data_IF_474164137769
#
_entry.id   IF_474164137769
#
_cell.length_a   1.000
_cell.length_b   1.000
_cell.length_c   1.000
_cell.angle_alpha   90.00
_cell.angle_beta   90.00
_cell.angle_gamma   90.00
#
_symmetry.space_group_name_H-M   'P 1'
#
loop_
_entity.id
_entity.type
_entity.pdbx_description
1 polymer ?
#
# COMPACT_ATOMS: atom_id res chain seq x y z
N UNK A 1 38.34 -19.86 -41.34
CA UNK A 1 38.89 -20.91 -41.21
C UNK A 1 38.51 -21.61 -39.85
N UNK A 2 37.04 -21.57 -39.81
CA UNK A 2 35.97 -22.86 -40.43
C UNK A 2 35.92 -24.25 -40.04
N UNK A 3 35.26 -24.43 -39.45
CA UNK A 3 35.00 -25.62 -38.94
C UNK A 3 33.46 -25.82 -38.42
N UNK A 4 32.80 -25.92 -38.77
CA UNK A 4 32.01 -27.47 -39.46
C UNK A 4 32.18 -28.38 -38.46
N UNK A 5 31.16 -28.82 -37.25
CA UNK A 5 28.97 -28.99 -37.88
C UNK A 5 29.17 -30.32 -37.32
N UNK A 6 28.61 -30.23 -36.24
CA UNK A 6 27.96 -32.17 -35.62
C UNK A 6 26.12 -31.69 -35.53
N UNK A 7 25.49 -31.82 -36.67
CA UNK A 7 23.91 -32.44 -36.52
C UNK A 7 24.22 -33.76 -36.07
N UNK A 8 23.45 -34.45 -35.44
CA UNK A 8 23.08 -35.49 -35.20
C UNK A 8 22.02 -35.58 -34.68
N UNK A 9 20.64 -35.85 -36.08
CA UNK A 9 19.18 -35.82 -35.63
C UNK A 9 18.73 -37.29 -34.93
N UNK A 10 17.93 -37.67 -34.19
CA UNK A 10 17.12 -39.05 -34.08
C UNK A 10 17.62 -40.37 -33.57
N UNK A 11 16.90 -40.70 -32.90
CA UNK A 11 16.84 -42.28 -32.66
C UNK A 11 15.28 -42.11 -32.31
N UNK A 12 14.11 -42.70 -33.04
CA UNK A 12 12.62 -43.06 -32.79
C UNK A 12 12.46 -44.70 -32.85
N UNK A 13 12.03 -45.26 -31.83
CA UNK A 13 11.02 -46.33 -32.15
C UNK A 13 11.75 -47.34 -31.17
N UNK A 14 10.75 -48.46 -30.34
CA UNK A 14 9.28 -48.16 -30.15
C UNK A 14 9.11 -49.70 -29.46
N UNK A 15 7.85 -49.77 -28.36
CA UNK A 15 7.15 -50.88 -27.86
C UNK A 15 6.66 -50.34 -26.62
N UNK A 16 4.95 -50.62 -26.91
CA UNK A 16 4.25 -51.02 -27.17
C UNK A 16 3.86 -52.12 -25.50
N UNK A 17 2.98 -51.52 -24.92
CA UNK A 17 2.38 -52.88 -24.41
C UNK A 17 1.02 -52.07 -23.53
N UNK A 18 -0.06 -52.84 -24.11
CA UNK A 18 -1.38 -53.34 -23.47
C UNK A 18 -1.86 -52.12 -22.61
N UNK A 19 -2.95 -51.96 -23.35
CA UNK A 19 -4.61 -51.44 -22.24
C UNK A 19 -4.83 -52.17 -21.45
N UNK A 20 -5.57 -51.37 -20.42
CA UNK A 20 -6.67 -51.76 -19.39
C UNK A 20 -7.84 -50.80 -19.41
N UNK A 21 -8.50 -50.87 -19.26
CA UNK A 21 -10.22 -50.05 -19.11
C UNK A 21 -10.10 -49.85 -17.63
N UNK A 22 -9.99 -48.52 -17.05
CA UNK A 22 -10.34 -47.87 -16.13
C UNK A 22 -11.03 -46.73 -16.08
N UNK A 23 -12.18 -46.81 -15.75
CA UNK A 23 -13.31 -46.00 -15.29
C UNK A 23 -13.14 -44.48 -15.76
N UNK A 24 -14.08 -43.97 -16.47
CA UNK A 24 -14.53 -42.67 -16.41
C UNK A 24 -15.03 -42.06 -14.68
N UNK A 25 -14.44 -42.06 -14.22
CA UNK A 25 -14.69 -41.31 -12.85
C UNK A 25 -14.59 -39.50 -13.38
N UNK A 26 -16.15 -38.98 -13.68
CA UNK A 26 -16.43 -37.27 -13.80
C UNK A 26 -15.98 -37.14 -12.44
N UNK A 27 -15.03 -36.58 -11.95
CA UNK A 27 -14.82 -35.96 -10.79
C UNK A 27 -15.16 -34.66 -10.91
N UNK A 28 -15.96 -34.04 -10.15
CA UNK A 28 -16.27 -32.51 -11.00
C UNK A 28 -15.00 -31.55 -10.35
N UNK A 29 -14.61 -30.99 -11.14
CA UNK A 29 -13.33 -29.97 -11.08
C UNK A 29 -14.70 -28.40 -9.86
N UNK A 30 -14.39 -29.13 -8.86
CA UNK A 30 -14.68 -28.27 -7.49
C UNK A 30 -13.59 -27.21 -8.23
N UNK A 31 -14.66 -25.71 -8.70
CA UNK A 31 -14.02 -24.83 -8.83
C UNK A 31 -14.15 -23.83 -7.60
N UNK A 32 -13.10 -23.80 -6.77
CA UNK A 32 -12.86 -23.58 -5.22
C UNK A 32 -12.53 -22.13 -5.38
N UNK A 33 -13.69 -21.30 -5.33
CA UNK A 33 -13.79 -20.02 -5.19
C UNK A 33 -13.25 -19.77 -4.11
N UNK A 34 -12.26 -19.33 -4.00
CA UNK A 34 -11.60 -18.83 -3.07
C UNK A 34 -12.46 -17.85 -1.88
N UNK A 35 -12.83 -18.79 -0.87
CA UNK A 35 -13.93 -18.01 -0.09
C UNK A 35 -13.41 -16.98 0.89
N UNK A 36 -13.24 -15.55 0.21
CA UNK A 36 -12.81 -14.54 1.10
C UNK A 36 -13.34 -14.52 2.65
N UNK A 37 -12.69 -15.10 3.57
CA UNK A 37 -13.07 -15.00 5.13
C UNK A 37 -12.48 -13.79 5.52
N UNK A 38 -13.90 -12.54 5.43
CA UNK A 38 -14.30 -11.49 6.25
C UNK A 38 -13.64 -11.28 7.87
N UNK A 39 -12.55 -10.91 8.07
CA UNK A 39 -12.50 -10.68 9.19
C UNK A 39 -12.58 -9.11 9.78
N UNK A 40 -12.23 -8.48 10.82
CA UNK A 40 -12.67 -7.11 11.49
C UNK A 40 -11.58 -6.28 10.90
N UNK A 41 -10.79 -6.64 10.39
CA UNK A 41 -9.43 -6.39 10.18
C UNK A 41 -9.69 -5.73 8.66
N UNK A 42 -9.73 -6.97 7.91
CA UNK A 42 -10.17 -6.68 6.27
C UNK A 42 -11.28 -6.39 5.89
N UNK A 43 -12.14 -5.84 7.52
CA UNK A 43 -13.33 -4.74 6.73
C UNK A 43 -12.71 -3.44 6.93
N UNK A 44 -11.89 -3.32 7.92
CA UNK A 44 -12.08 -2.22 8.29
C UNK A 44 -10.58 -1.52 6.91
N UNK A 45 -9.77 -2.93 6.80
CA UNK A 45 -8.74 -2.24 5.42
C UNK A 45 -9.48 -2.29 4.16
N UNK A 46 -10.67 -2.89 3.88
CA UNK A 46 -11.85 -1.68 2.86
C UNK A 46 -12.39 -0.77 2.97
N UNK A 47 -12.68 -0.50 4.18
CA UNK A 47 -13.66 0.90 4.26
C UNK A 47 -12.38 2.03 3.88
N UNK A 48 -11.04 1.71 4.45
CA UNK A 48 -9.93 2.21 4.49
C UNK A 48 -9.84 2.95 3.12
N UNK A 49 -9.73 1.82 2.41
CA UNK A 49 -9.72 2.03 0.77
C UNK A 49 -10.23 3.24 0.30
N UNK A 50 -11.71 3.24 0.66
CA UNK A 50 -12.89 3.90 0.12
C UNK A 50 -12.70 5.25 0.72
N UNK A 51 -12.35 5.63 2.12
CA UNK A 51 -11.87 6.84 2.34
C UNK A 51 -10.91 7.70 1.69
N UNK A 52 -10.15 7.29 1.43
CA UNK A 52 -8.64 7.30 0.51
C UNK A 52 -9.18 7.77 -0.89
N UNK A 53 -9.92 6.38 -1.12
CA UNK A 53 -10.50 6.43 -3.04
C UNK A 53 -9.23 6.28 -3.51
N UNK A 54 -8.35 4.69 -3.14
CA UNK A 54 -7.60 4.39 -3.35
C UNK A 54 -7.93 2.93 -3.48
N UNK A 55 -7.90 1.96 -4.54
CA UNK A 55 -7.98 0.63 -4.30
C UNK A 55 -6.44 0.35 -4.52
N UNK A 56 -6.17 -0.51 -3.48
CA UNK A 56 -4.57 -1.61 -3.77
C UNK A 56 -5.07 -2.22 -4.39
N UNK A 57 -4.08 -2.71 -5.33
CA UNK A 57 -3.46 -4.01 -6.29
C UNK A 57 -2.72 -5.40 -5.45
N UNK A 58 -2.26 -4.95 -4.21
CA UNK A 58 -1.83 -5.92 -3.01
C UNK A 58 -2.30 -5.09 -1.71
N UNK A 59 -3.50 -5.53 -1.40
CA UNK A 59 -3.46 -5.08 -0.03
C UNK A 59 -3.05 -5.26 0.73
N UNK A 60 -2.46 -6.51 0.73
CA UNK A 60 -1.32 -6.70 2.34
C UNK A 60 -0.53 -5.57 2.19
N UNK A 61 0.17 -4.85 1.09
CA UNK A 61 0.69 -3.29 1.88
C UNK A 61 -0.05 -2.06 3.11
N UNK A 62 -1.25 -2.05 2.42
CA UNK A 62 -2.20 -1.53 3.09
C UNK A 62 -2.24 -1.96 4.41
N UNK A 63 -2.23 -3.39 5.05
CA UNK A 63 -2.32 -4.00 6.29
C UNK A 63 -0.87 -3.91 6.92
N UNK A 64 -0.02 -4.10 6.28
CA UNK A 64 1.28 -3.76 6.69
C UNK A 64 1.70 -2.12 6.90
N UNK A 65 0.90 -1.25 6.00
CA UNK A 65 1.01 -0.10 6.88
C UNK A 65 0.39 0.29 8.30
N UNK A 66 -0.86 -0.31 8.07
CA UNK A 66 -1.86 -0.54 9.71
C UNK A 66 -0.95 -1.51 10.74
N UNK A 67 0.01 -1.64 10.41
CA UNK A 67 0.17 -2.56 11.53
C UNK A 67 1.85 -1.53 12.37
N UNK A 68 2.23 -1.49 13.12
CA UNK A 68 3.24 -0.80 14.32
C UNK A 68 3.97 -2.11 14.71
N UNK A 69 5.69 -1.30 14.47
CA UNK A 69 6.82 -2.30 14.57
C UNK A 69 6.57 -3.02 16.37
N UNK A 70 5.72 -2.82 17.24
CA UNK A 70 5.38 -3.18 18.50
C UNK A 70 4.43 -4.53 18.06
N UNK A 71 4.12 -4.55 16.92
CA UNK A 71 2.70 -5.46 16.87
C UNK A 71 3.49 -6.74 15.65
N UNK A 72 4.22 -6.43 15.31
CA UNK A 72 5.07 -7.60 14.48
C UNK A 72 6.24 -6.57 13.83
N UNK A 73 7.18 -7.87 13.16
CA UNK A 73 8.37 -7.59 12.42
C UNK A 73 7.79 -6.78 11.60
N UNK A 74 7.03 -7.40 10.19
CA UNK A 74 6.29 -6.61 9.21
C UNK A 74 5.69 -5.82 9.63
N UNK A 75 5.99 -4.61 9.45
CA UNK A 75 5.73 -3.39 9.92
C UNK A 75 5.58 -2.67 9.10
N UNK A 76 5.17 -0.80 9.35
CA UNK A 76 4.39 0.14 8.67
C UNK A 76 6.16 0.88 9.16
N UNK A 77 7.25 0.74 9.81
CA UNK A 77 8.14 1.72 9.85
C UNK A 77 8.96 2.06 8.32
N UNK A 78 9.26 1.11 7.48
CA UNK A 78 10.04 1.27 6.26
C UNK A 78 8.55 2.50 5.58
N UNK A 79 7.35 2.01 5.40
CA UNK A 79 6.79 2.21 4.46
C UNK A 79 6.67 3.70 5.01
N UNK A 80 6.63 4.13 6.43
CA UNK A 80 6.31 5.44 7.01
C UNK A 80 7.04 6.16 6.48
N UNK A 81 8.44 5.86 6.72
CA UNK A 81 9.94 6.33 6.21
C UNK A 81 9.40 7.09 4.79
N UNK A 82 9.30 6.08 3.69
CA UNK A 82 9.22 6.35 2.37
C UNK A 82 7.98 7.62 2.34
N UNK A 83 6.87 7.09 2.85
CA UNK A 83 5.50 8.17 3.02
C UNK A 83 5.85 9.57 3.64
N UNK A 84 6.87 9.67 4.31
CA UNK A 84 7.19 11.01 5.01
C UNK A 84 7.71 12.07 3.32
N UNK A 85 8.77 11.08 3.10
CA UNK A 85 9.27 11.88 1.91
C UNK A 85 8.22 12.25 0.81
N UNK A 86 7.50 11.24 0.52
CA UNK A 86 6.23 11.07 -0.55
C UNK A 86 5.54 12.99 0.19
N UNK A 87 5.36 12.81 1.25
CA UNK A 87 4.20 13.47 1.60
C UNK A 87 5.09 15.40 1.42
N UNK A 88 5.89 15.06 2.03
CA UNK A 88 6.62 16.43 1.97
C UNK A 88 7.25 16.96 0.55
N UNK A 89 7.88 15.89 -0.69
CA UNK A 89 7.80 16.52 -2.03
C UNK A 89 6.45 16.90 -2.70
N UNK A 90 5.27 16.61 -2.09
CA UNK A 90 4.19 16.74 -2.79
C UNK A 90 3.34 17.68 -2.70
N UNK A 91 3.83 18.16 -0.75
CA UNK A 91 3.62 19.39 -0.39
C UNK A 91 4.78 20.88 -0.93
N UNK A 92 5.91 20.33 -0.91
CA UNK A 92 6.54 21.34 -1.91
C UNK A 92 6.29 21.56 -3.41
N UNK A 93 5.83 20.51 -4.08
CA UNK A 93 5.63 21.17 -5.43
C UNK A 93 4.23 21.54 -5.85
N UNK A 94 3.16 20.92 -4.30
CA UNK A 94 1.88 21.94 -5.22
C UNK A 94 2.43 23.35 -4.82
N UNK A 95 3.05 23.76 -2.97
CA UNK A 95 3.27 25.00 -2.82
C UNK A 95 4.12 25.84 -4.55
N UNK A 96 4.89 25.12 -4.78
CA UNK A 96 5.82 25.79 -5.89
C UNK A 96 4.65 25.75 -7.26
N UNK A 97 4.12 24.97 -7.71
CA UNK A 97 3.50 25.30 -8.50
C UNK A 97 2.15 26.20 -8.58
N UNK A 98 1.57 26.86 -6.97
CA UNK A 98 0.83 27.67 -6.57
C UNK A 98 1.56 28.94 -7.03
N UNK A 99 2.85 29.14 -5.98
CA UNK A 99 3.63 30.44 -6.31
C UNK A 99 4.89 29.82 -5.92
N UNK A 100 5.60 30.29 -7.36
CA UNK A 100 7.31 29.47 -7.80
C UNK A 100 8.34 30.77 -6.78
N UNK A 101 8.24 31.71 -6.85
CA UNK A 101 8.38 32.94 -5.44
C UNK A 101 8.15 32.74 -4.01
N UNK A 102 7.48 31.72 -3.62
CA UNK A 102 7.57 31.33 -2.46
C UNK A 102 8.90 31.50 -1.19
N UNK A 103 9.29 32.50 -0.22
CA UNK A 103 10.49 32.00 0.67
C UNK A 103 10.30 30.65 1.04
N UNK A 104 11.65 30.29 0.71
CA UNK A 104 12.44 29.14 1.22
C UNK A 104 11.96 28.65 3.44
N UNK A 105 11.65 29.88 3.80
CA UNK A 105 11.65 29.55 4.97
C UNK A 105 9.99 29.37 5.06
N UNK A 106 8.43 29.82 4.33
CA UNK A 106 7.41 29.23 4.55
C UNK A 106 7.44 28.14 3.92
N UNK A 107 8.01 27.86 2.99
CA UNK A 107 8.29 26.35 2.34
C UNK A 107 8.26 25.11 3.39
N UNK A 108 9.43 25.44 4.00
CA UNK A 108 10.10 24.65 4.56
C UNK A 108 9.07 24.31 5.77
N UNK A 109 8.37 25.71 6.42
CA UNK A 109 7.14 25.63 7.76
C UNK A 109 6.19 24.70 7.00
N UNK A 110 5.77 24.62 5.66
CA UNK A 110 4.77 24.10 5.26
C UNK A 110 4.87 22.24 5.00
N UNK A 111 5.99 22.11 4.77
CA UNK A 111 6.74 20.44 4.34
C UNK A 111 6.82 20.16 5.94
N UNK A 112 7.27 21.16 6.67
CA UNK A 112 7.54 20.41 7.98
C UNK A 112 5.99 20.16 8.80
N UNK A 113 5.25 20.78 8.49
CA UNK A 113 3.96 21.00 9.17
C UNK A 113 3.31 19.81 8.72
N UNK A 114 3.15 19.46 7.34
CA UNK A 114 2.22 18.49 6.87
C UNK A 114 2.97 17.36 7.24
N UNK A 115 4.39 17.21 7.17
CA UNK A 115 4.71 15.73 7.85
C UNK A 115 5.11 15.28 9.40
N UNK A 116 5.26 16.27 10.48
CA UNK A 116 6.09 16.01 11.41
C UNK A 116 4.82 15.32 12.54
N UNK A 117 5.32 15.11 13.56
CA UNK A 117 4.10 14.50 14.24
C UNK A 117 2.97 15.22 14.86
N UNK A 118 3.48 16.79 15.40
CA UNK A 118 3.02 17.73 15.98
C UNK A 118 2.59 19.14 15.06
N UNK A 119 2.59 18.25 13.82
CA UNK A 119 1.71 19.13 12.60
C UNK A 119 0.69 18.46 12.05
N UNK A 120 0.21 18.71 10.79
CA UNK A 120 -0.92 18.02 10.32
C UNK A 120 -1.23 16.96 10.55
N UNK A 121 0.20 15.58 10.35
CA UNK A 121 -0.04 14.58 10.07
C UNK A 121 -0.58 13.61 10.92
N UNK A 122 -0.66 13.96 12.44
CA UNK A 122 -1.68 12.95 13.41
C UNK A 122 -2.91 13.32 13.33
N UNK A 123 -3.39 14.86 13.30
CA UNK A 123 -4.48 14.93 12.86
C UNK A 123 -5.25 14.43 11.59
N UNK A 124 -4.99 14.27 10.71
CA UNK A 124 -5.30 14.15 9.33
C UNK A 124 -5.56 12.05 9.88
N UNK A 125 -4.40 11.40 10.20
CA UNK A 125 -4.49 10.38 10.33
C UNK A 125 -5.57 9.88 11.72
N UNK A 126 -5.89 10.78 12.96
CA UNK A 126 -7.32 10.89 13.58
C UNK A 126 -8.57 11.00 12.63
N UNK A 127 -8.28 12.22 11.57
CA UNK A 127 -9.65 11.85 11.22
C UNK A 127 -10.02 10.93 10.08
N UNK A 128 -8.74 10.33 9.86
CA UNK A 128 -9.45 8.91 9.14
C UNK A 128 -9.45 7.90 9.68
N UNK A 129 -9.72 7.93 11.61
CA UNK A 129 -9.91 7.27 12.49
C UNK A 129 -8.85 5.80 12.29
N UNK A 130 -7.98 6.02 12.12
CA UNK A 130 -6.80 5.38 12.08
C UNK A 130 -6.11 4.13 13.56
N UNK A 131 -6.60 5.32 14.59
CA UNK A 131 -6.81 4.51 15.90
C UNK A 131 -7.25 3.65 16.09
N UNK A 132 -8.44 3.55 15.24
CA UNK A 132 -9.40 2.32 15.07
C UNK A 132 -8.63 0.47 14.31
N UNK A 133 -8.19 1.29 13.43
CA UNK A 133 -7.75 -0.05 12.59
C UNK A 133 -6.27 -0.48 12.82
N UNK A 134 -5.17 0.66 13.37
CA UNK A 134 -3.33 -0.02 13.32
C UNK A 134 -3.48 -1.05 14.73
N UNK A 135 -2.82 -1.76 14.00
CA UNK A 135 -2.56 -3.02 15.31
C UNK A 135 -1.39 -2.55 15.88
N UNK A 136 -1.46 -2.50 17.09
CA UNK A 136 -0.15 -2.40 18.16
C UNK A 136 -0.03 -3.61 19.05
N UNK A 137 0.83 -3.66 19.58
CA UNK A 137 0.98 -4.59 20.85
C UNK A 137 0.15 -4.25 22.01
N UNK A 138 -0.31 -5.07 23.06
CA UNK A 138 -0.93 -4.15 24.70
C UNK A 138 0.01 -3.17 25.67
N UNK A 139 0.90 -3.25 24.96
CA UNK A 139 2.17 -2.21 25.78
C UNK A 139 2.15 -0.69 25.04
N UNK A 140 1.29 -0.61 24.25
CA UNK A 140 1.36 0.30 23.12
C UNK A 140 0.45 1.21 22.95
N UNK A 141 0.48 2.29 23.47
CA UNK A 141 -1.21 3.25 22.96
C UNK A 141 -1.31 3.73 21.61
N UNK A 142 -2.50 2.97 20.92
CA UNK A 142 -2.71 3.43 19.81
C UNK A 142 -3.30 4.85 19.65
N UNK A 143 -3.18 5.35 20.44
CA UNK A 143 -3.66 6.82 20.39
C UNK A 143 -2.59 7.62 20.40
N UNK A 144 -1.54 6.97 20.74
CA UNK A 144 0.25 8.00 20.96
C UNK A 144 0.24 8.74 19.60
N UNK A 145 0.23 10.60 19.61
CA UNK A 145 0.14 11.02 18.27
C UNK A 145 1.26 10.24 17.10
N UNK A 146 2.69 9.93 17.41
CA UNK A 146 3.21 8.78 16.59
C UNK A 146 2.78 8.02 16.29
N UNK A 147 2.16 6.88 17.02
CA UNK A 147 1.53 5.87 16.24
C UNK A 147 0.70 6.30 14.90
N UNK A 148 -0.43 6.95 14.81
CA UNK A 148 -1.53 7.69 14.07
C UNK A 148 -0.12 7.85 13.23
N UNK A 149 0.52 9.26 13.31
CA UNK A 149 1.12 9.93 11.95
C UNK A 149 1.97 9.17 11.64
N UNK A 150 2.81 7.90 11.96
CA UNK A 150 3.31 6.89 11.64
C UNK A 150 2.85 6.08 10.77
N UNK A 151 1.66 5.22 10.89
CA UNK A 151 0.68 5.09 10.40
C UNK A 151 -0.10 5.92 9.21
N UNK A 152 -0.67 6.53 9.17
CA UNK A 152 -0.65 7.89 8.36
C UNK A 152 0.12 7.99 7.23
N UNK A 153 1.42 8.12 7.54
CA UNK A 153 2.77 8.19 6.41
C UNK A 153 2.71 6.81 5.69
N UNK A 154 2.78 6.16 6.36
CA UNK A 154 2.93 4.60 5.61
C UNK A 154 1.53 3.93 4.96
N UNK A 155 0.57 4.63 4.80
CA UNK A 155 -0.65 4.58 3.86
C UNK A 155 0.09 4.90 2.47
N UNK A 156 0.80 6.37 2.13
CA UNK A 156 0.98 6.80 1.05
C UNK A 156 2.79 6.07 0.58
N UNK A 157 3.10 5.61 1.45
CA UNK A 157 4.39 5.04 1.39
C UNK A 157 3.53 3.39 0.56
N UNK A 158 2.65 2.75 0.94
CA UNK A 158 2.29 1.83 0.97
C UNK A 158 1.66 2.18 -0.83
N UNK A 159 1.01 3.16 -0.92
CA UNK A 159 0.41 4.00 -2.04
C UNK A 159 1.65 3.56 -3.11
N UNK A 160 2.84 4.64 -2.86
CA UNK A 160 3.86 4.67 -3.71
C UNK A 160 4.45 3.21 -4.23
N UNK A 161 4.58 2.49 -3.47
CA UNK A 161 4.82 1.14 -3.53
C UNK A 161 4.13 0.16 -4.69
N UNK A 162 2.25 0.27 -4.37
CA UNK A 162 1.95 -0.33 -5.08
C UNK A 162 1.38 0.13 -6.86
N UNK A 163 1.65 1.46 -6.62
CA UNK A 163 2.01 2.21 -8.03
C UNK A 163 3.11 2.28 -8.83
N UNK A 164 4.07 1.79 -7.99
CA UNK A 164 5.79 2.06 -8.84
C UNK A 164 5.89 3.85 -8.93
N UNK A 165 4.94 4.78 -8.14
CA UNK A 165 4.97 6.63 -8.48
C UNK A 165 4.44 6.64 -7.02
N UNK A 166 6.14 7.40 -6.83
CA UNK A 166 5.61 8.75 -6.15
C UNK A 166 5.08 10.10 -5.81
N UNK A 167 4.18 10.09 -6.93
CA UNK A 167 3.61 11.32 -7.78
C UNK A 167 2.15 10.95 -7.84
N UNK A 168 2.11 9.87 -7.83
CA UNK A 168 0.46 9.34 -7.95
C UNK A 168 0.18 9.59 -6.36
N UNK A 169 1.28 8.70 -5.35
CA UNK A 169 0.81 8.62 -3.88
C UNK A 169 0.63 10.24 -2.99
N UNK A 170 1.54 11.12 -3.50
CA UNK A 170 1.62 12.75 -3.61
C UNK A 170 0.26 13.11 -3.86
N UNK A 171 -0.57 12.66 -4.97
CA UNK A 171 -1.54 13.20 -5.44
C UNK A 171 -3.03 12.79 -4.59
N UNK A 172 -3.03 11.45 -4.00
CA UNK A 172 -3.95 10.95 -2.97
C UNK A 172 -3.56 11.69 -1.87
N UNK A 173 -2.17 11.78 -1.55
CA UNK A 173 -2.09 12.59 0.00
C UNK A 173 -2.72 14.27 -0.02
N UNK A 174 -2.80 14.87 -1.22
CA UNK A 174 -2.92 15.95 -1.48
C UNK A 174 -4.65 15.82 -1.33
N UNK A 175 -5.25 14.46 -2.19
CA UNK A 175 -6.80 14.86 -1.70
C UNK A 175 -7.91 14.46 -0.54
N UNK A 176 -6.89 13.41 0.18
CA UNK A 176 -7.50 12.99 1.58
C UNK A 176 -6.73 14.45 2.54
N UNK A 177 -5.50 15.03 2.52
CA UNK A 177 -5.74 16.13 3.26
C UNK A 177 -6.32 17.19 3.00
N UNK A 178 -6.42 17.90 1.75
CA UNK A 178 -7.57 19.03 1.85
C UNK A 178 -8.64 18.54 1.65
N UNK A 179 -9.18 17.19 2.45
CA UNK A 179 -10.65 17.09 2.32
C UNK A 179 -11.36 16.24 1.14
N UNK A 180 -11.40 15.47 0.84
CA UNK A 180 -12.58 14.58 0.20
C UNK A 180 -13.72 14.95 1.18
N UNK A 181 -14.56 16.39 1.31
CA UNK A 181 -15.21 16.55 1.65
C UNK A 181 -15.03 17.90 2.91
N UNK A 182 -14.39 19.41 2.44
CA UNK A 182 -14.72 20.67 2.66
C UNK A 182 -16.19 20.38 1.93
N UNK A 183 -17.10 19.99 3.10
CA UNK A 183 -18.69 20.17 2.72
C UNK A 183 -18.49 21.49 2.24
N UNK A 184 -18.82 22.54 1.92
CA UNK A 184 -18.78 23.76 1.62
C UNK A 184 -19.99 24.11 2.33
N UNK A 185 -19.62 24.91 3.59
CA UNK A 185 -20.17 25.42 4.65
C UNK A 185 -20.44 27.41 3.99
N UNK A 186 -21.39 26.91 2.73
CA UNK A 186 -22.31 28.37 2.62
C UNK A 186 -22.27 28.27 4.60
#
# INVERSE_FOLDING_TARGET
>A
MDSRGFVSLVFLLFALSSSLPQVFAEGQSSTEVPFKVWTPFSIALENLQKQINYTFKNIGLLGRAMTHASFSEENNKALSVLGASVIETSVALQALIKNVDILAKDLNLRISDASKVEGSCNADGTRLGLQKIVRVSHKTNVTAPAVVCGAFRAIFGAVAVDTGSSDEAGGIYEKVHSGIGRAVTM
#
